data_IF_456985773995
#
_entry.id   IF_456985773995
#
_cell.length_a   1.000
_cell.length_b   1.000
_cell.length_c   1.000
_cell.angle_alpha   90.00
_cell.angle_beta   90.00
_cell.angle_gamma   90.00
#
_symmetry.space_group_name_H-M   'P 1'
#
loop_
_entity.id
_entity.type
_entity.pdbx_description
1 polymer ?
#
# COMPACT_ATOMS: atom_id res chain seq x y z
N UNK A 1 12.55 -24.87 -8.84
CA UNK A 1 11.27 -24.03 -7.70
C UNK A 1 12.38 -23.03 -7.15
N UNK A 2 11.86 -21.88 -7.55
CA UNK A 2 12.78 -20.64 -7.12
C UNK A 2 13.12 -20.51 -5.68
N UNK A 3 13.97 -20.50 -5.40
CA UNK A 3 13.69 -19.99 -3.71
C UNK A 3 12.75 -18.64 -3.27
N UNK A 4 11.87 -18.74 -2.30
CA UNK A 4 10.57 -17.92 -1.81
C UNK A 4 11.15 -16.71 -1.20
N UNK A 5 11.03 -15.18 -1.86
CA UNK A 5 11.37 -14.17 -1.56
C UNK A 5 10.50 -13.83 -0.31
N UNK A 6 11.51 -13.32 0.35
CA UNK A 6 11.33 -12.51 1.90
C UNK A 6 11.05 -11.19 1.82
N UNK A 7 9.67 -10.81 1.90
CA UNK A 7 8.96 -9.59 2.51
C UNK A 7 9.08 -8.80 4.01
N UNK A 8 9.66 -7.58 3.96
CA UNK A 8 9.13 -7.32 4.96
C UNK A 8 7.90 -5.86 4.73
N UNK A 9 6.91 -6.15 6.11
CA UNK A 9 6.34 -4.95 6.22
C UNK A 9 6.16 -3.51 7.41
N UNK A 10 7.08 -2.64 7.89
CA UNK A 10 7.19 -2.00 8.80
C UNK A 10 6.02 -1.52 9.62
N UNK A 11 5.27 -2.06 10.19
CA UNK A 11 4.23 -1.27 11.13
C UNK A 11 4.98 0.16 11.80
N UNK A 12 4.97 1.02 11.04
CA UNK A 12 5.03 2.11 11.88
C UNK A 12 4.53 3.14 12.80
N UNK A 13 4.52 3.75 13.97
CA UNK A 13 3.85 4.43 14.53
C UNK A 13 4.48 5.29 14.56
N UNK A 14 3.83 6.18 14.29
CA UNK A 14 3.94 8.25 14.46
C UNK A 14 4.27 8.55 15.73
N UNK A 15 5.23 9.21 15.89
CA UNK A 15 5.59 9.97 17.36
C UNK A 15 6.39 11.26 16.80
N UNK A 16 6.39 11.97 17.96
CA UNK A 16 7.60 13.48 18.29
C UNK A 16 8.54 13.28 17.54
N UNK A 17 9.20 14.11 16.75
CA UNK A 17 10.71 14.07 16.39
C UNK A 17 10.94 15.83 15.71
N UNK A 18 12.02 15.65 16.30
CA UNK A 18 13.05 16.72 16.56
C UNK A 18 13.24 17.59 15.23
N UNK A 19 13.71 17.04 14.65
CA UNK A 19 14.26 16.65 13.34
C UNK A 19 14.09 15.73 12.45
N UNK A 20 14.57 16.42 11.42
CA UNK A 20 14.58 14.62 10.05
C UNK A 20 15.87 13.83 10.17
N UNK A 21 16.93 14.03 10.92
CA UNK A 21 17.97 12.77 11.85
C UNK A 21 17.44 12.05 12.69
N UNK A 22 16.35 12.27 13.80
CA UNK A 22 15.47 11.00 14.78
C UNK A 22 14.45 10.88 14.10
N UNK A 23 13.86 11.31 13.10
CA UNK A 23 12.69 10.53 12.44
C UNK A 23 13.30 9.28 11.19
N UNK A 24 14.61 9.68 10.81
CA UNK A 24 16.04 8.65 9.93
C UNK A 24 16.12 7.69 11.47
N UNK A 25 16.63 7.97 12.23
CA UNK A 25 17.14 7.29 13.13
C UNK A 25 15.95 6.11 13.64
N UNK A 26 14.97 6.77 13.70
CA UNK A 26 13.67 5.96 14.11
C UNK A 26 13.25 4.81 12.38
N UNK A 27 13.22 5.42 11.46
CA UNK A 27 13.10 4.26 10.28
C UNK A 27 14.08 3.24 10.03
N UNK A 28 15.29 4.06 10.45
CA UNK A 28 16.42 2.70 10.50
C UNK A 28 16.24 1.73 11.76
N UNK A 29 16.05 1.96 12.94
CA UNK A 29 15.52 1.23 13.25
C UNK A 29 14.30 0.15 13.10
N UNK A 30 13.86 0.23 12.34
CA UNK A 30 12.76 -0.73 11.88
C UNK A 30 13.07 -1.65 10.27
N UNK A 31 14.19 -0.33 9.59
CA UNK A 31 14.90 -0.67 8.06
C UNK A 31 16.08 -2.37 9.06
N UNK A 32 16.39 -1.74 10.34
CA UNK A 32 17.47 -3.03 11.08
C UNK A 32 16.97 -4.23 11.28
N UNK A 33 15.18 -4.41 11.86
CA UNK A 33 14.45 -5.55 11.74
C UNK A 33 14.34 -5.87 10.91
N UNK A 34 14.11 -5.49 9.71
CA UNK A 34 14.20 -5.89 8.24
C UNK A 34 15.31 -6.13 7.45
N UNK A 35 16.31 -6.28 8.17
CA UNK A 35 17.49 -6.65 7.33
C UNK A 35 17.60 -8.17 6.25
N UNK A 36 16.83 -9.19 6.73
CA UNK A 36 16.78 -10.43 5.86
C UNK A 36 15.84 -10.37 4.60
N UNK A 37 15.19 -9.18 4.52
CA UNK A 37 13.93 -9.49 3.65
C UNK A 37 14.24 -8.59 2.46
N UNK A 38 14.30 -9.38 1.15
CA UNK A 38 14.86 -8.13 -0.43
C UNK A 38 13.63 -7.10 -0.72
N UNK A 39 12.98 -7.44 -0.13
CA UNK A 39 11.48 -5.95 -0.26
C UNK A 39 10.92 -5.81 1.14
N UNK A 40 11.18 -4.47 1.27
CA UNK A 40 10.54 -3.96 2.51
C UNK A 40 9.62 -2.27 2.44
N UNK A 41 8.90 -2.59 3.02
CA UNK A 41 7.35 -1.83 2.87
C UNK A 41 7.29 -0.88 3.96
N UNK A 42 7.50 0.88 4.16
CA UNK A 42 7.01 1.51 5.14
C UNK A 42 5.45 1.74 4.40
N UNK A 43 4.74 2.62 5.21
CA UNK A 43 3.49 2.52 5.55
C UNK A 43 3.07 3.99 5.07
N UNK A 44 1.69 3.98 4.23
CA UNK A 44 1.38 5.56 3.41
C UNK A 44 1.65 6.96 4.38
N UNK A 45 2.24 7.93 3.70
CA UNK A 45 2.65 9.08 5.02
C UNK A 45 3.21 8.80 6.15
N UNK A 46 3.51 7.94 6.72
CA UNK A 46 4.48 7.69 7.74
C UNK A 46 5.86 9.27 7.94
N UNK A 47 5.41 9.93 6.64
CA UNK A 47 6.49 11.32 7.12
C UNK A 47 5.96 11.87 7.30
N UNK A 48 4.46 11.53 7.55
CA UNK A 48 3.81 12.54 8.48
C UNK A 48 4.48 12.89 10.24
N UNK A 49 5.47 12.14 10.60
CA UNK A 49 6.13 11.97 11.66
C UNK A 49 7.18 13.37 11.69
N UNK A 50 7.47 13.80 10.22
CA UNK A 50 7.80 15.27 10.09
C UNK A 50 7.07 16.38 10.39
N UNK A 51 5.98 16.70 10.31
CA UNK A 51 5.25 17.51 10.67
C UNK A 51 5.37 18.01 12.11
N UNK A 52 5.97 17.47 13.12
CA UNK A 52 6.15 17.23 14.65
C UNK A 52 7.38 18.17 14.48
N UNK A 53 8.57 18.38 13.49
CA UNK A 53 9.61 19.29 13.75
C UNK A 53 9.22 20.53 13.03
N UNK A 54 7.91 21.10 12.87
CA UNK A 54 7.44 22.39 12.33
C UNK A 54 7.40 23.03 13.57
N UNK A 55 8.00 24.66 13.94
CA UNK A 55 7.92 24.99 15.15
C UNK A 55 6.31 25.04 15.03
N UNK A 56 5.92 25.29 16.48
CA UNK A 56 4.72 25.44 16.90
C UNK A 56 3.55 24.36 16.50
N UNK A 57 3.81 23.08 15.86
CA UNK A 57 3.13 22.68 15.46
C UNK A 57 1.73 22.03 15.84
N UNK A 58 1.68 21.79 17.31
CA UNK A 58 0.57 21.42 17.80
C UNK A 58 -0.30 22.59 17.80
N UNK A 59 -0.12 24.19 17.30
CA UNK A 59 -1.16 25.23 16.57
C UNK A 59 -1.00 24.90 15.14
N UNK A 60 -0.51 24.41 15.12
CA UNK A 60 -0.92 24.52 13.35
C UNK A 60 -2.22 23.77 12.67
N UNK A 61 -3.39 23.56 11.39
CA UNK A 61 -4.08 23.15 11.27
C UNK A 61 -3.41 21.95 10.22
N UNK A 62 -4.33 20.69 10.03
CA UNK A 62 -3.87 19.91 9.91
C UNK A 62 -3.57 19.79 8.35
N UNK A 63 -4.19 20.72 7.70
CA UNK A 63 -3.87 21.31 6.31
C UNK A 63 -2.37 21.57 6.00
N UNK A 64 -2.00 21.90 7.17
CA UNK A 64 -0.37 22.22 6.71
C UNK A 64 0.78 21.18 6.68
N UNK A 65 0.24 20.04 6.95
CA UNK A 65 0.42 18.64 6.48
C UNK A 65 1.26 18.93 5.21
N UNK A 66 1.51 20.01 4.45
CA UNK A 66 1.46 19.96 3.02
C UNK A 66 3.28 20.68 3.42
N UNK A 67 3.47 21.38 3.95
CA UNK A 67 4.97 21.70 4.59
C UNK A 67 5.84 20.73 5.22
N UNK A 68 5.39 19.30 4.96
CA UNK A 68 6.35 18.41 4.68
C UNK A 68 7.31 18.44 3.88
N UNK A 69 6.95 18.76 2.81
CA UNK A 69 7.56 18.55 1.20
C UNK A 69 9.00 19.20 1.51
N UNK A 70 8.83 20.18 1.99
CA UNK A 70 10.46 20.81 2.54
C UNK A 70 11.46 19.71 2.83
N UNK A 71 11.53 18.64 3.18
CA UNK A 71 11.80 17.39 3.47
C UNK A 71 12.32 16.33 2.09
N UNK A 72 11.63 16.59 0.69
CA UNK A 72 11.69 16.13 -0.02
C UNK A 72 12.99 15.07 -0.40
N UNK A 73 13.86 16.00 -1.03
CA UNK A 73 15.45 15.67 -0.88
C UNK A 73 15.66 15.02 0.38
N UNK A 74 15.62 15.12 1.69
CA UNK A 74 16.46 14.83 2.43
C UNK A 74 16.14 12.92 2.71
N UNK A 75 14.62 13.10 2.60
CA UNK A 75 13.96 11.90 2.11
C UNK A 75 14.32 10.66 0.88
N UNK A 76 14.56 11.41 -0.27
CA UNK A 76 15.14 10.95 -1.32
C UNK A 76 16.10 10.51 -1.39
N UNK A 77 17.33 11.10 -0.36
CA UNK A 77 18.65 11.22 -0.15
C UNK A 77 18.80 10.34 0.99
N UNK A 78 18.20 9.75 1.85
CA UNK A 78 18.06 8.88 2.63
C UNK A 78 17.98 7.58 2.49
N UNK A 79 16.82 7.33 1.14
CA UNK A 79 16.48 6.15 1.00
C UNK A 79 16.86 5.72 0.01
N UNK A 80 17.76 6.45 -0.92
CA UNK A 80 18.73 6.20 -1.54
C UNK A 80 19.94 5.40 -1.00
N UNK A 81 20.41 6.21 0.26
CA UNK A 81 21.79 5.65 0.62
C UNK A 81 21.24 4.22 1.62
N UNK A 82 20.10 4.43 2.03
CA UNK A 82 19.86 3.19 2.83
C UNK A 82 19.16 1.74 2.30
N UNK A 83 18.76 2.23 0.96
CA UNK A 83 18.34 1.04 -0.35
C UNK A 83 19.90 0.26 -0.43
N UNK A 84 20.76 1.32 -1.20
CA UNK A 84 22.26 1.01 -1.50
C UNK A 84 23.03 0.27 -0.75
N UNK A 85 22.62 0.85 0.70
CA UNK A 85 23.87 0.22 2.19
C UNK A 85 23.52 -0.87 2.59
N UNK A 86 22.25 -1.47 2.23
CA UNK A 86 21.38 -2.37 3.12
C UNK A 86 21.54 -4.03 1.76
N UNK A 87 21.72 -3.27 0.62
CA UNK A 87 21.39 -4.21 -0.50
C UNK A 87 20.19 -4.40 -1.27
N UNK A 88 19.01 -4.03 -0.36
CA UNK A 88 17.60 -3.46 -0.08
C UNK A 88 16.52 -3.17 -1.14
N UNK A 89 15.52 -3.43 -1.66
CA UNK A 89 14.17 -2.88 -2.43
C UNK A 89 13.71 -2.45 -1.31
N UNK A 90 13.73 -0.84 -0.76
CA UNK A 90 12.88 -0.50 -0.13
C UNK A 90 11.28 0.20 -1.14
N UNK A 91 10.37 0.48 -0.34
CA UNK A 91 9.44 0.79 -0.72
C UNK A 91 9.32 2.25 0.85
N UNK A 92 9.86 3.39 0.51
CA UNK A 92 10.00 4.12 1.24
C UNK A 92 8.49 5.08 1.42
N UNK A 93 7.20 3.93 1.89
CA UNK A 93 5.61 4.11 1.84
C UNK A 93 5.10 5.17 0.44
N UNK A 94 4.69 6.33 1.19
CA UNK A 94 4.34 7.34 0.64
C UNK A 94 4.59 8.89 1.46
N UNK A 95 5.14 10.06 0.76
CA UNK A 95 5.03 11.25 0.79
C UNK A 95 4.71 12.12 0.02
N UNK A 96 4.26 13.28 0.84
CA UNK A 96 3.46 14.71 0.04
C UNK A 96 4.62 15.19 -0.74
N UNK A 97 4.67 15.36 -1.97
CA UNK A 97 5.11 16.32 -2.82
C UNK A 97 4.94 17.42 -3.48
N UNK A 98 5.46 18.21 -3.55
CA UNK A 98 4.94 19.53 -4.60
C UNK A 98 5.29 19.64 -6.16
N UNK A 99 4.55 19.28 -6.89
CA UNK A 99 4.46 19.56 -8.59
C UNK A 99 3.88 20.49 -8.84
N UNK A 100 4.38 21.08 -9.90
CA UNK A 100 3.60 22.39 -10.78
C UNK A 100 3.15 22.64 -9.78
N UNK A 101 2.68 23.14 -8.35
CA UNK A 101 1.89 24.30 -7.83
C UNK A 101 0.66 23.45 -6.98
N UNK A 102 0.76 22.10 -7.39
CA UNK A 102 -0.15 21.40 -6.71
C UNK A 102 0.85 19.89 -6.03
N UNK A 103 -0.26 19.52 -4.84
CA UNK A 103 0.66 18.66 -3.63
C UNK A 103 0.28 17.32 -4.33
N UNK A 104 1.03 16.57 -4.13
CA UNK A 104 0.43 14.97 -4.57
C UNK A 104 0.99 13.93 -3.42
N UNK A 105 0.21 12.93 -3.95
CA UNK A 105 0.64 11.38 -2.24
C UNK A 105 1.57 10.80 -3.17
N UNK A 106 2.87 10.63 -2.65
CA UNK A 106 3.73 10.03 -3.86
C UNK A 106 4.28 8.82 -3.34
N UNK A 107 4.14 7.70 -3.45
CA UNK A 107 4.88 6.33 -3.37
C UNK A 107 6.10 6.10 -3.88
N UNK A 108 7.21 5.38 -3.36
CA UNK A 108 8.35 5.34 -3.99
C UNK A 108 9.05 4.21 -3.17
N UNK A 109 9.68 3.37 -4.50
CA UNK A 109 10.64 2.15 -4.54
C UNK A 109 12.24 2.54 -4.84
N UNK A 110 12.99 2.73 -4.05
CA UNK A 110 14.20 2.73 -3.85
C UNK A 110 14.96 1.25 -4.04
N UNK A 111 15.80 1.01 -5.30
CA UNK A 111 16.84 -0.38 -5.33
C UNK A 111 18.30 0.08 -4.95
N UNK A 112 18.85 -1.16 -4.83
CA UNK A 112 20.48 -0.96 -4.40
C UNK A 112 20.72 0.11 -5.50
N UNK A 113 20.67 0.46 -6.82
CA UNK A 113 21.10 1.64 -7.71
C UNK A 113 20.49 2.75 -7.46
N UNK A 114 19.45 3.15 -6.63
CA UNK A 114 18.75 4.34 -5.94
C UNK A 114 17.42 4.41 -6.70
N UNK A 115 16.77 5.32 -7.04
CA UNK A 115 15.24 5.31 -6.67
C UNK A 115 15.16 4.84 -8.37
N UNK A 116 14.09 4.14 -8.04
CA UNK A 116 13.44 3.15 -9.15
C UNK A 116 12.15 3.81 -9.87
N UNK A 117 11.16 3.82 -8.89
CA UNK A 117 9.78 4.25 -9.65
C UNK A 117 9.37 5.34 -8.59
N UNK A 118 8.62 6.19 -8.88
CA UNK A 118 7.51 6.89 -8.47
C UNK A 118 5.55 6.42 -8.53
N UNK A 119 5.27 6.13 -7.89
CA UNK A 119 3.84 6.25 -8.57
C UNK A 119 3.18 7.15 -7.38
N UNK A 120 2.20 7.93 -8.13
CA UNK A 120 1.88 9.18 -8.00
C UNK A 120 0.01 8.10 -7.44
N UNK A 121 -0.56 8.59 -6.54
CA UNK A 121 -1.77 8.07 -5.69
C UNK A 121 -2.89 8.34 -6.92
N UNK A 122 -3.96 7.22 -7.59
CA UNK A 122 -4.46 8.01 -8.55
C UNK A 122 -6.26 8.00 -7.92
N UNK A 123 -6.33 7.73 -6.79
CA UNK A 123 -7.81 7.53 -5.98
C UNK A 123 -7.36 8.09 -4.85
N UNK A 124 -7.27 9.80 -4.66
CA UNK A 124 -7.70 10.21 -3.32
C UNK A 124 -8.68 10.28 -2.08
N UNK A 125 -8.34 9.74 -0.58
CA UNK A 125 -9.20 9.48 -0.02
C UNK A 125 -9.80 11.16 0.10
N UNK A 126 -11.11 10.80 0.38
CA UNK A 126 -12.16 12.07 0.97
C UNK A 126 -11.31 13.44 1.65
N UNK A 127 -10.92 12.63 2.97
CA UNK A 127 -10.05 13.63 3.78
C UNK A 127 -8.67 14.34 3.16
N UNK A 128 -8.18 13.71 2.40
CA UNK A 128 -6.92 14.25 1.61
C UNK A 128 -7.17 15.60 1.06
N UNK A 129 -8.85 15.59 0.59
CA UNK A 129 -8.47 16.78 -0.40
C UNK A 129 -8.42 17.96 0.62
N UNK A 130 -8.69 18.32 1.71
CA UNK A 130 -8.18 19.04 3.39
C UNK A 130 -6.51 19.50 2.99
N UNK A 131 -5.81 18.85 2.39
CA UNK A 131 -4.50 19.49 1.82
C UNK A 131 -3.82 19.54 0.74
N UNK A 132 -4.99 19.51 -0.41
CA UNK A 132 -5.26 19.99 -1.62
C UNK A 132 -4.35 18.83 -2.63
N UNK A 133 -4.32 17.43 -2.11
CA UNK A 133 -4.04 16.75 -2.99
C UNK A 133 -4.49 16.47 -3.96
N UNK A 134 -3.49 16.08 -5.22
CA UNK A 134 -4.25 16.12 -7.03
C UNK A 134 -3.65 14.21 -6.98
N UNK A 135 -4.85 13.82 -7.94
CA UNK A 135 -4.54 12.53 -8.29
C UNK A 135 -3.75 12.36 -9.51
N UNK A 136 -3.04 11.05 -9.17
CA UNK A 136 -2.09 10.75 -10.54
C UNK A 136 -3.06 9.81 -11.75
N UNK A 137 -2.42 9.88 -12.91
CA UNK A 137 -3.35 9.13 -13.68
C UNK A 137 -3.06 7.71 -14.73
N UNK A 138 -1.78 7.38 -13.93
CA UNK A 138 -1.03 6.02 -14.22
C UNK A 138 -1.22 4.75 -13.02
N UNK A 139 -1.48 3.61 -13.31
CA UNK A 139 -1.22 2.42 -12.63
C UNK A 139 -0.55 1.46 -13.51
N UNK A 140 1.17 1.48 -13.07
CA UNK A 140 2.39 0.59 -13.55
C UNK A 140 2.63 -0.36 -12.65
N UNK A 141 2.62 -1.54 -13.83
CA UNK A 141 3.63 -2.72 -12.58
C UNK A 141 5.24 -2.39 -13.25
N UNK A 142 6.12 -2.62 -12.11
CA UNK A 142 7.58 -2.57 -12.17
C UNK A 142 8.15 -4.23 -12.16
N UNK A 143 9.32 -4.14 -12.95
CA UNK A 143 9.65 -5.47 -13.48
C UNK A 143 10.91 -5.69 -12.41
N UNK A 144 10.76 -6.26 -11.60
CA UNK A 144 12.21 -6.19 -10.71
C UNK A 144 13.10 -7.60 -10.96
N UNK A 145 14.35 -7.41 -10.38
CA UNK A 145 14.81 -9.15 -10.82
C UNK A 145 14.03 -10.44 -10.32
N UNK A 146 13.72 -10.26 -9.36
CA UNK A 146 12.57 -11.01 -8.16
C UNK A 146 11.26 -11.52 -8.55
N UNK A 147 10.32 -10.45 -8.85
CA UNK A 147 9.24 -10.37 -9.09
C UNK A 147 8.45 -9.50 -9.87
N UNK A 148 7.39 -9.17 -10.11
CA UNK A 148 6.72 -8.02 -11.00
C UNK A 148 5.50 -7.70 -9.67
N UNK A 149 5.92 -6.10 -9.76
CA UNK A 149 5.13 -5.76 -8.35
C UNK A 149 4.38 -4.36 -8.96
N UNK A 150 3.47 -4.09 -8.01
CA UNK A 150 2.08 -3.03 -8.36
C UNK A 150 2.00 -2.18 -7.23
N UNK A 151 2.05 -1.04 -7.14
CA UNK A 151 1.10 -0.23 -6.24
C UNK A 151 -0.10 0.06 -5.88
N UNK A 152 -0.92 -0.23 -4.80
CA UNK A 152 -2.36 0.61 -4.33
C UNK A 152 -2.36 0.93 -3.31
N UNK A 153 -1.96 2.28 -3.22
CA UNK A 153 -1.39 3.19 -2.03
C UNK A 153 -3.51 3.40 -1.29
N UNK A 154 -3.39 2.74 0.02
CA UNK A 154 -4.61 2.45 0.72
C UNK A 154 -5.98 2.57 0.27
N UNK A 155 -6.68 3.68 0.06
CA UNK A 155 -8.03 3.90 -0.80
C UNK A 155 -8.53 3.11 -1.87
N UNK A 156 -7.00 3.13 -2.98
CA UNK A 156 -6.84 2.27 -3.92
C UNK A 156 -6.74 1.10 -3.96
N UNK A 157 -6.63 0.24 -2.77
CA UNK A 157 -7.07 -1.02 -2.72
C UNK A 157 -8.78 -1.02 -2.46
N UNK A 158 -9.44 -0.22 -1.88
CA UNK A 158 -10.95 -0.10 -2.13
C UNK A 158 -11.33 0.06 -3.58
N UNK A 159 -10.99 0.31 -4.64
CA UNK A 159 -11.45 0.02 -6.19
C UNK A 159 -10.45 -0.36 -6.81
N UNK A 160 -11.19 -1.94 -7.19
CA UNK A 160 -11.10 -3.04 -8.01
C UNK A 160 -10.30 -3.25 -9.07
N UNK A 161 -11.02 -2.19 -9.68
CA UNK A 161 -10.26 -1.68 -10.97
C UNK A 161 -8.56 -1.48 -10.80
N UNK A 162 -8.20 -0.85 -9.81
CA UNK A 162 -6.73 -0.19 -9.85
C UNK A 162 -6.23 -1.55 -9.18
N UNK A 163 -6.28 -2.65 -8.56
CA UNK A 163 -5.55 -4.19 -8.42
C UNK A 163 -5.93 -5.01 -9.68
N UNK A 164 -6.75 -4.68 -9.88
CA UNK A 164 -7.19 -5.86 -11.35
C UNK A 164 -6.69 -5.46 -12.81
N UNK A 165 -6.52 -4.10 -12.60
CA UNK A 165 -5.59 -3.01 -14.02
C UNK A 165 -4.23 -4.08 -13.57
N UNK A 166 -3.50 -3.63 -13.00
CA UNK A 166 -1.41 -4.23 -12.23
C UNK A 166 -1.56 -5.86 -12.43
N UNK A 167 -2.62 -6.43 -11.94
CA UNK A 167 -2.62 -7.93 -12.39
C UNK A 167 -2.63 -8.19 -13.62
N UNK A 168 -3.25 -7.88 -15.04
CA UNK A 168 -3.92 -7.43 -15.84
C UNK A 168 -2.43 -7.54 -16.65
N UNK A 169 -1.17 -6.64 -16.14
CA UNK A 169 -0.21 -6.12 -16.26
C UNK A 169 0.66 -6.93 -16.28
N UNK A 170 0.35 -8.29 -15.30
CA UNK A 170 0.92 -9.17 -14.62
C UNK A 170 1.61 -9.21 -13.07
N UNK A 171 1.13 -7.74 -12.63
CA UNK A 171 1.90 -8.12 -11.22
C UNK A 171 1.73 -9.78 -10.85
N UNK A 172 2.70 -9.62 -9.45
CA UNK A 172 2.45 -11.06 -8.73
C UNK A 172 2.18 -10.51 -7.43
N UNK A 173 3.21 -8.94 -7.01
CA UNK A 173 2.67 -8.65 -5.74
C UNK A 173 2.27 -7.42 -5.73
N UNK A 174 1.14 -7.04 -5.14
CA UNK A 174 0.52 -5.50 -4.57
C UNK A 174 1.37 -4.86 -3.56
N UNK A 175 1.85 -3.76 -3.43
CA UNK A 175 2.42 -3.40 -1.77
C UNK A 175 1.43 -2.72 -2.07
N UNK A 176 0.69 -2.08 -0.66
CA UNK A 176 -0.28 -1.51 -0.25
C UNK A 176 0.30 -0.88 0.98
N UNK A 177 1.09 0.50 1.07
CA UNK A 177 1.08 1.40 1.90
C UNK A 177 -0.20 1.79 2.10
N UNK A 178 -0.63 1.93 3.95
CA UNK A 178 -1.82 2.47 3.86
C UNK A 178 -1.89 3.31 5.26
N UNK A 179 -2.42 4.54 5.12
CA UNK A 179 -3.13 4.97 6.64
C UNK A 179 -4.57 5.53 6.75
N UNK A 180 -4.65 4.63 8.24
CA UNK A 180 -6.22 4.81 8.38
C UNK A 180 -6.26 5.04 10.09
N UNK A 181 -7.53 6.06 9.61
CA UNK A 181 -7.65 7.21 11.34
C UNK A 181 -8.84 6.40 12.19
N UNK A 182 -9.08 5.36 11.49
CA UNK A 182 -10.17 4.85 12.27
C UNK A 182 -10.05 3.00 12.20
N UNK A 183 -10.38 2.31 13.12
CA UNK A 183 -10.41 0.68 12.70
C UNK A 183 -11.28 0.76 11.46
N UNK A 184 -12.51 1.35 11.63
CA UNK A 184 -13.77 1.04 10.50
C UNK A 184 -12.56 1.19 9.07
N UNK A 185 -11.80 2.30 8.69
CA UNK A 185 -11.19 2.84 8.07
C UNK A 185 -9.99 1.17 7.90
N UNK A 186 -9.58 1.15 8.74
CA UNK A 186 -8.31 0.01 8.94
C UNK A 186 -9.02 -1.05 7.87
N UNK A 187 -10.19 -1.69 8.72
CA UNK A 187 -11.15 -2.96 8.63
C UNK A 187 -11.65 -2.87 6.89
N UNK A 188 -12.04 -1.53 6.14
CA UNK A 188 -12.73 -1.62 4.78
C UNK A 188 -11.16 -1.91 4.26
N UNK A 189 -10.31 -1.26 4.11
CA UNK A 189 -9.10 -1.53 3.59
C UNK A 189 -8.28 -3.13 3.63
N UNK A 190 -8.17 -3.33 4.51
CA UNK A 190 -8.15 -4.98 5.20
C UNK A 190 -9.30 -5.70 4.24
N UNK A 191 -10.01 -5.84 4.31
CA UNK A 191 -11.27 -6.77 3.71
C UNK A 191 -11.11 -6.92 2.08
N UNK A 192 -10.72 -5.57 1.38
CA UNK A 192 -10.67 -5.39 -0.10
C UNK A 192 -8.92 -6.22 -0.29
N UNK A 193 -7.99 -5.53 0.85
CA UNK A 193 -6.43 -5.96 0.38
C UNK A 193 -6.94 -7.79 0.03
N UNK A 194 -7.73 -8.70 1.00
CA UNK A 194 -7.93 -9.98 0.82
C UNK A 194 -8.78 -10.48 -0.22
N UNK A 195 -9.96 -9.57 -0.84
CA UNK A 195 -10.32 -10.24 -1.89
C UNK A 195 -9.79 -9.72 -3.12
N UNK A 196 -9.17 -8.40 -3.09
CA UNK A 196 -7.65 -8.16 -4.26
C UNK A 196 -6.66 -9.62 -4.13
N UNK A 197 -6.09 -10.24 -3.41
CA UNK A 197 -5.70 -11.47 -3.51
C UNK A 197 -6.06 -12.32 -3.76
N UNK A 198 -7.53 -12.55 -3.69
CA UNK A 198 -8.24 -13.85 -3.76
C UNK A 198 -8.94 -13.53 -5.53
N UNK A 199 -8.96 -13.01 -5.74
CA UNK A 199 -10.16 -12.46 -7.46
C UNK A 199 -8.93 -12.43 -8.43
N UNK A 200 -7.71 -12.16 -7.71
CA UNK A 200 -6.55 -11.70 -8.48
C UNK A 200 -5.51 -12.83 -8.32
N UNK A 201 -5.80 -13.59 -8.16
CA UNK A 201 -4.80 -14.87 -7.38
C UNK A 201 -3.29 -14.10 -7.34
N UNK A 202 -2.77 -12.92 -6.04
CA UNK A 202 -2.03 -12.13 -6.17
C UNK A 202 -1.46 -12.36 -4.42
N UNK A 203 0.02 -11.88 -4.35
CA UNK A 203 0.30 -11.66 -2.92
C UNK A 203 -0.33 -10.06 -2.79
N UNK A 204 -0.78 -9.78 -1.49
CA UNK A 204 -0.87 -8.48 -0.91
C UNK A 204 -0.15 -8.07 0.12
N UNK A 205 0.98 -7.07 -0.31
CA UNK A 205 1.17 -6.65 1.27
C UNK A 205 0.64 -5.67 1.87
N UNK A 206 -0.12 -5.16 2.90
CA UNK A 206 -0.71 -4.06 3.50
C UNK A 206 0.13 -3.85 4.81
N UNK A 207 0.76 -2.78 4.38
CA UNK A 207 1.39 -2.29 5.59
C UNK A 207 0.72 -0.90 5.98
N UNK A 208 0.50 -0.81 7.07
CA UNK A 208 0.13 0.35 7.87
C UNK A 208 0.59 1.05 8.90
N UNK A 209 -0.42 1.96 8.79
CA UNK A 209 0.81 3.34 9.54
C UNK A 209 -0.63 3.48 11.00
N UNK A 210 0.11 3.70 11.90
CA UNK A 210 -0.52 4.16 13.23
C UNK A 210 0.30 4.89 14.66
N UNK A 211 -0.65 4.99 15.57
CA UNK A 211 -0.05 5.86 16.29
C UNK A 211 -0.76 7.35 15.66
N UNK A 212 0.13 8.13 16.97
CA UNK A 212 -0.24 9.98 16.84
C UNK A 212 0.35 10.53 17.70
N UNK A 213 1.04 11.74 17.33
CA UNK A 213 1.54 12.18 19.30
C UNK A 213 0.29 13.45 19.43
N UNK A 214 -0.99 13.77 19.07
CA UNK A 214 -1.70 14.22 19.49
C UNK A 214 -2.18 15.08 18.49
N UNK A 215 -3.54 16.04 18.66
CA UNK A 215 -3.68 17.26 17.77
C UNK A 215 -2.77 18.19 17.59
N UNK A 216 -2.51 18.35 16.15
CA UNK A 216 -3.53 18.23 15.37
C UNK A 216 -3.49 16.88 14.15
N UNK A 217 -2.51 16.31 14.76
CA UNK A 217 -2.15 14.97 14.24
C UNK A 217 -3.32 14.22 14.86
N UNK A 218 -4.07 12.67 13.63
CA UNK A 218 -5.37 12.04 13.73
C UNK A 218 -3.87 10.97 14.41
N UNK A 219 -4.88 10.64 15.02
CA UNK A 219 -4.45 8.68 15.16
C UNK A 219 -4.76 7.32 14.59
N UNK A 220 -3.28 7.01 14.08
CA UNK A 220 -3.60 6.20 12.77
C UNK A 220 -4.14 5.32 13.48
N UNK A 221 -4.69 3.66 12.93
CA UNK A 221 -5.02 2.75 13.32
C UNK A 221 -4.50 1.59 12.34
N UNK A 222 -3.53 0.88 13.26
CA UNK A 222 -2.40 -0.28 12.37
C UNK A 222 -2.88 -1.80 12.60
N UNK A 223 -2.74 -2.80 11.87
CA UNK A 223 -2.26 -3.95 11.49
C UNK A 223 -2.00 -4.85 10.06
N UNK A 224 -0.69 -4.44 10.15
CA UNK A 224 -0.20 -4.58 9.00
C UNK A 224 -0.36 -6.04 8.99
N UNK A 225 -0.54 -6.66 6.94
CA UNK A 225 -0.03 -8.29 7.30
C UNK A 225 0.31 -8.49 5.49
N UNK A 226 0.55 -9.43 5.91
CA UNK A 226 1.23 -10.01 4.26
C UNK A 226 0.22 -11.15 3.67
N UNK A 227 -0.76 -11.27 2.48
CA UNK A 227 -1.74 -11.98 2.24
C UNK A 227 -1.18 -12.59 0.76
N UNK A 228 -1.48 -14.05 0.82
CA UNK A 228 -2.03 -14.41 -0.64
C UNK A 228 -3.53 -14.80 -0.69
N UNK A 229 -3.86 -15.31 -1.85
CA UNK A 229 -4.65 -16.17 -2.34
C UNK A 229 -5.12 -17.42 -1.13
N UNK A 230 -6.53 -17.42 -0.93
CA UNK A 230 -6.96 -18.24 0.16
C UNK A 230 -7.64 -19.33 -0.89
N UNK A 231 -5.89 -19.97 -0.98
CA UNK A 231 -6.23 -21.72 -1.72
C UNK A 231 -5.40 -22.80 -1.00
N UNK A 232 -5.76 -23.63 -1.56
CA UNK A 232 -4.85 -25.32 -1.20
C UNK A 232 -3.26 -24.83 -0.89
N UNK A 233 -2.48 -24.84 -2.19
CA UNK A 233 -0.90 -24.71 -1.94
C UNK A 233 -0.81 -23.68 -0.26
N UNK A 234 -1.71 -22.74 -0.07
CA UNK A 234 -1.03 -21.54 1.23
C UNK A 234 -1.64 -22.79 2.87
N UNK A 235 -0.68 -23.16 3.46
CA UNK A 235 -0.67 -23.64 4.31
C UNK A 235 -1.60 -22.97 5.49
N UNK A 236 -2.13 -21.66 5.35
CA UNK A 236 -3.37 -20.54 5.97
C UNK A 236 -4.19 -20.91 5.50
N UNK A 237 -5.54 -21.45 5.29
CA UNK A 237 -6.70 -21.04 4.69
C UNK A 237 -7.38 -19.85 4.49
N UNK A 238 -7.15 -18.78 5.56
CA UNK A 238 -6.85 -17.47 5.52
C UNK A 238 -6.72 -17.01 4.50
N UNK A 239 -5.50 -16.99 4.07
CA UNK A 239 -4.70 -16.43 2.97
C UNK A 239 -3.67 -15.97 4.25
N UNK A 240 -3.67 -15.48 5.35
CA UNK A 240 -2.83 -14.47 6.00
C UNK A 240 -1.25 -15.54 6.19
N UNK A 241 -0.21 -15.15 5.60
CA UNK A 241 1.45 -15.30 6.12
C UNK A 241 1.59 -15.20 7.22
N UNK A 242 1.84 -13.38 7.57
CA UNK A 242 1.86 -12.66 8.40
C UNK A 242 1.05 -11.63 8.91
N UNK A 243 1.13 -11.77 10.18
CA UNK A 243 -0.16 -10.04 10.28
C UNK A 243 0.78 -9.59 11.89
N UNK A 244 0.53 -8.72 11.80
CA UNK A 244 1.49 -7.30 13.01
C UNK A 244 0.02 -7.32 13.75
N UNK A 245 0.78 -7.16 15.65
CA UNK A 245 -0.10 -7.18 16.43
C UNK A 245 -1.11 -5.30 16.59
N UNK A 246 -2.28 -5.34 16.74
CA UNK A 246 -2.82 -4.31 16.37
C UNK A 246 -2.40 -3.09 17.59
N UNK A 247 -1.50 -1.54 16.29
CA UNK A 247 -1.16 -0.49 17.29
C UNK A 247 0.03 -0.46 17.63
N UNK A 248 1.03 -1.82 17.50
CA UNK A 248 2.20 -1.90 18.24
C UNK A 248 3.41 -1.95 16.72
N UNK A 249 4.18 -0.62 17.32
CA UNK A 249 5.30 -0.82 15.99
C UNK A 249 6.20 -2.32 16.27
N UNK A 250 6.13 -2.55 15.03
CA UNK A 250 7.04 -3.87 15.10
C UNK A 250 6.98 -4.08 13.58
N UNK A 251 8.27 -5.02 12.56
CA UNK A 251 7.98 -5.75 11.40
C UNK A 251 8.01 -7.26 11.19
N UNK A 252 6.88 -7.48 10.65
CA UNK A 252 6.33 -8.89 10.46
C UNK A 252 7.10 -8.87 8.85
N UNK A 253 7.35 -10.06 8.82
CA UNK A 253 8.23 -10.90 7.50
C UNK A 253 7.42 -11.92 7.25
N UNK A 254 7.26 -12.37 5.85
CA UNK A 254 6.72 -13.67 5.25
C UNK A 254 7.47 -13.89 3.90
N UNK A 255 7.49 -15.07 3.87
CA UNK A 255 7.56 -15.49 2.60
C UNK A 255 6.94 -15.93 1.41
N UNK A 256 7.14 -15.68 0.64
CA UNK A 256 6.68 -15.50 -0.22
C UNK A 256 6.67 -16.46 -1.67
N UNK A 257 6.12 -17.30 -2.77
CA UNK A 257 6.39 -18.32 -3.52
C UNK A 257 5.72 -18.30 -5.09
N UNK A 258 7.02 -17.56 -5.69
CA UNK A 258 6.01 -17.01 -7.02
C UNK A 258 5.64 -18.00 -7.57
N UNK A 259 6.76 -19.47 -7.53
CA UNK A 259 6.47 -20.83 -8.18
C UNK A 259 4.99 -21.34 -7.76
N UNK A 260 4.83 -20.97 -6.66
CA UNK A 260 3.44 -21.65 -6.23
C UNK A 260 1.85 -20.90 -6.61
N UNK A 261 2.30 -19.42 -6.41
CA UNK A 261 1.62 -18.57 -7.36
C UNK A 261 1.45 -18.45 -9.01
N UNK A 262 2.21 -18.78 -9.68
CA UNK A 262 2.02 -19.12 -10.58
C UNK A 262 1.00 -20.55 -11.53
N UNK A 263 1.35 -21.68 -10.41
CA UNK A 263 0.77 -23.01 -10.84
C UNK A 263 -0.43 -22.64 -9.99
N UNK A 264 -1.03 -21.96 -9.06
CA UNK A 264 -2.14 -21.95 -8.38
C UNK A 264 -3.05 -20.93 -9.21
N UNK A 265 -2.44 -19.93 -10.58
CA UNK A 265 -3.53 -19.29 -11.41
C UNK A 265 -3.77 -20.13 -12.33
N UNK A 266 -2.99 -20.86 -12.90
CA UNK A 266 -3.19 -22.33 -13.96
C UNK A 266 -4.19 -23.18 -13.20
N UNK A 267 -3.82 -23.59 -12.31
CA UNK A 267 -4.20 -25.32 -11.86
C UNK A 267 -4.75 -25.59 -10.18
N UNK A 268 -5.26 -23.86 -9.44
CA UNK A 268 -5.74 -23.73 -8.49
C UNK A 268 -7.42 -23.96 -8.32
N UNK A 269 -7.84 -24.32 -6.99
CA UNK A 269 -9.23 -25.00 -7.21
C UNK A 269 -9.79 -23.76 -7.65
N UNK A 270 -9.52 -22.61 -7.33
CA UNK A 270 -10.29 -21.40 -7.74
C UNK A 270 -9.15 -20.98 -9.26
N UNK A 271 -9.43 -20.43 -10.57
CA UNK A 271 -8.85 -20.11 -11.48
C UNK A 271 -9.06 -18.54 -12.16
N UNK A 272 -9.98 -18.14 -10.58
CA UNK A 272 -10.60 -16.37 -10.99
C UNK A 272 -9.67 -15.86 -11.77
N UNK A 273 -8.47 -15.70 -11.72
CA UNK A 273 -7.67 -14.79 -12.68
C UNK A 273 -7.50 -15.23 -13.98
N UNK A 274 -7.73 -16.38 -14.22
CA UNK A 274 -8.09 -16.92 -15.59
C UNK A 274 -8.89 -16.83 -16.41
N UNK A 275 -10.13 -17.02 -15.12
CA UNK A 275 -11.68 -17.42 -15.69
C UNK A 275 -12.22 -15.75 -15.79
N UNK A 276 -11.77 -14.61 -15.26
CA UNK A 276 -12.06 -13.11 -15.48
C UNK A 276 -10.87 -13.32 -16.94
N UNK A 277 -9.69 -13.28 -17.30
CA UNK A 277 -9.79 -12.95 -19.00
C UNK A 277 -10.38 -13.77 -20.03
N UNK A 278 -10.63 -14.79 -19.83
CA UNK A 278 -11.79 -15.74 -20.89
C UNK A 278 -12.96 -14.90 -21.35
N UNK A 279 -13.18 -14.00 -19.92
CA UNK A 279 -14.62 -13.51 -20.40
C UNK A 279 -14.59 -12.23 -20.09
N UNK A 280 -13.31 -11.51 -20.41
CA UNK A 280 -13.30 -10.18 -20.38
C UNK A 280 -14.16 -9.21 -20.98
N UNK A 281 -14.50 -9.53 -22.76
CA UNK A 281 -15.79 -9.10 -23.13
C UNK A 281 -17.01 -8.89 -22.57
N UNK A 282 -17.55 -9.68 -21.84
CA UNK A 282 -18.51 -9.25 -20.80
C UNK A 282 -18.12 -7.90 -19.60
N UNK A 283 -17.00 -7.58 -19.12
CA UNK A 283 -16.50 -6.66 -18.54
C UNK A 283 -16.42 -5.53 -19.45
N UNK A 284 -15.70 -5.67 -20.38
CA UNK A 284 -15.50 -4.62 -21.33
C UNK A 284 -16.59 -3.29 -21.66
N UNK A 285 -17.58 -3.90 -21.80
CA UNK A 285 -18.98 -2.97 -22.07
C UNK A 285 -19.53 -3.27 -20.93
N UNK A 286 -19.50 -3.42 -19.59
CA UNK A 286 -19.78 -3.01 -18.38
C UNK A 286 -21.02 -1.58 -18.55
N UNK A 287 -20.51 -0.79 -18.50
CA UNK A 287 -20.77 0.55 -18.35
C UNK A 287 -22.07 0.84 -19.21
N UNK A 288 -22.28 0.39 -20.43
CA UNK A 288 -22.92 0.29 -21.76
C UNK A 288 -24.36 -0.50 -21.22
N UNK A 289 -23.97 -1.71 -19.93
CA UNK A 289 -25.02 -2.76 -20.20
C UNK A 289 -26.09 -2.16 -18.88
N UNK A 290 -26.37 -1.12 -18.31
CA UNK A 290 -26.44 -0.38 -16.79
C UNK A 290 -28.35 -0.55 -17.69
N UNK A 291 -28.79 -1.02 -17.72
CA UNK A 291 -30.29 -0.96 -18.01
C UNK A 291 -31.02 -0.98 -16.56
N UNK A 292 -31.30 0.49 -16.81
CA UNK A 292 -32.17 0.94 -15.38
C UNK A 292 -33.48 0.16 -15.45
N UNK A 293 -33.40 -1.29 -14.80
CA UNK A 293 -34.98 -2.17 -15.06
C UNK A 293 -35.58 -0.94 -13.70
N UNK A 294 -36.27 -0.17 -14.15
CA UNK A 294 -37.46 0.08 -13.59
C UNK A 294 -38.37 -1.06 -12.34
N UNK A 295 -37.78 -1.08 -11.41
CA UNK A 295 -38.71 -2.31 -10.49
C UNK A 295 -40.16 -1.78 -10.48
N UNK A 296 -41.14 -2.76 -11.31
CA UNK A 296 -42.74 -2.37 -10.87
C UNK A 296 -42.80 -2.03 -9.75
N UNK A 297 -43.34 -0.74 -9.44
CA UNK A 297 -44.12 -0.65 -7.94
C UNK A 297 -44.78 -1.79 -7.07
N UNK A 298 -44.35 -1.86 -6.05
CA UNK A 298 -44.78 -3.16 -5.31
C UNK A 298 -46.84 -2.93 -5.37
N UNK A 299 -46.87 -4.33 -5.85
CA UNK A 299 -48.60 -4.40 -5.68
C UNK A 299 -49.29 -4.39 -4.62
N UNK A 300 -49.83 -3.20 -4.44
CA UNK A 300 -50.81 -3.07 -3.52
C UNK A 300 -51.64 -4.47 -2.83
N UNK A 301 -51.41 -5.16 -2.03
CA UNK A 301 -52.08 -6.08 -1.33
C UNK A 301 -52.69 -5.63 -0.97
N UNK A 302 -54.23 -5.14 -0.95
CA UNK A 302 -55.44 -4.83 0.06
C UNK A 302 -55.82 -6.05 0.76
#
# INVERSE_FOLDING_TARGET
MSTPIQIAACQFLVREARNFKEFADHVNGLLDQAKDAILVLLPELFTTELFTTLPDWRKRPFADLIDIDRYTDDYRQFFTNEASRRGQYIVAGSHLMRKDGAYYNVGHLFAPGGLVHQHVKTHIFPAESDWSTQEGDEMQVLDLPFAKVGFNICYEAEIPECSASLAEQGAEIILCPSDTFTEYGFWRVRHCAQARAIENQIYFVHCCLGGGPGSPLPNGWARSSIISPCDVPWKNASGVIAEASPNKEMVIRGAVDLDVLRENREKGAATTFKDRRRRASIYANWPSHLAVHELAPPVSRY
#
